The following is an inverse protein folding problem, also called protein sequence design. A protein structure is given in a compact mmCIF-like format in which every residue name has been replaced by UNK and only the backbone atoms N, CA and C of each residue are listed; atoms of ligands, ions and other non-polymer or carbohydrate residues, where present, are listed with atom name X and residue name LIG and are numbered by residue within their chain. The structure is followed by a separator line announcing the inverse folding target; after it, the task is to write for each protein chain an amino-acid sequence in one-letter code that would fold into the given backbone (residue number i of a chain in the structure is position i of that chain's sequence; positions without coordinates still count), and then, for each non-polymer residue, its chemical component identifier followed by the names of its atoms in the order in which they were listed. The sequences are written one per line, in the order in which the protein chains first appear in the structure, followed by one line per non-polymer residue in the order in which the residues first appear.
data_IF_736014902783
#
_entry.id   IF_736014902783
#
_cell.length_a   1.000
_cell.length_b   1.000
_cell.length_c   1.000
_cell.angle_alpha   90.00
_cell.angle_beta   90.00
_cell.angle_gamma   90.00
#
_symmetry.space_group_name_H-M   'P 1'
#
loop_
_entity.id
_entity.type
_entity.pdbx_description
1 polymer ?
#
# COMPACT_ATOMS: atom_id res chain seq x y z
N UNK A 1 -25.07 -12.37 -7.78
CA UNK A 1 -24.41 -13.50 -8.23
C UNK A 1 -22.65 -13.15 -7.95
N UNK A 2 -21.95 -13.76 -7.12
CA UNK A 2 -20.92 -13.69 -6.85
C UNK A 2 -20.14 -14.70 -8.01
N UNK A 3 -19.54 -13.80 -9.41
CA UNK A 3 -18.66 -14.38 -9.48
C UNK A 3 -16.98 -14.45 -9.72
N UNK A 4 -16.57 -15.93 -9.16
CA UNK A 4 -15.58 -15.64 -8.82
C UNK A 4 -14.42 -15.13 -10.38
N UNK A 5 -13.52 -14.25 -9.39
CA UNK A 5 -12.18 -13.94 -10.71
C UNK A 5 -11.95 -14.97 -11.61
N UNK A 6 -12.28 -14.55 -12.56
CA UNK A 6 -11.43 -15.60 -14.09
C UNK A 6 -9.81 -15.01 -14.15
N UNK A 7 -8.88 -15.58 -14.44
CA UNK A 7 -7.55 -15.41 -14.36
C UNK A 7 -7.11 -14.27 -14.61
N UNK A 8 -7.30 -13.87 -15.95
CA UNK A 8 -7.01 -12.54 -16.83
C UNK A 8 -7.25 -11.71 -16.34
N UNK A 9 -8.32 -11.27 -15.19
CA UNK A 9 -8.91 -10.11 -14.44
C UNK A 9 -8.11 -10.03 -13.08
N UNK A 10 -7.88 -11.36 -12.49
CA UNK A 10 -6.70 -11.30 -11.38
C UNK A 10 -5.77 -11.02 -11.96
N UNK A 11 -4.75 -11.31 -13.17
CA UNK A 11 -3.92 -10.90 -13.92
C UNK A 11 -3.69 -9.57 -13.75
N UNK A 12 -4.93 -8.78 -14.01
CA UNK A 12 -5.16 -7.47 -13.77
C UNK A 12 -4.96 -6.86 -12.73
N UNK A 13 -5.80 -6.71 -12.01
CA UNK A 13 -5.57 -6.21 -10.67
C UNK A 13 -4.12 -6.54 -10.14
N UNK A 14 -4.07 -7.90 -10.02
CA UNK A 14 -2.35 -8.56 -9.07
C UNK A 14 -1.62 -7.83 -10.07
N UNK A 15 -1.51 -8.10 -11.09
CA UNK A 15 0.09 -7.26 -11.93
C UNK A 15 -0.09 -6.00 -12.67
N UNK A 16 -1.43 -5.82 -13.15
CA UNK A 16 -1.58 -4.52 -13.81
C UNK A 16 -2.58 -3.64 -12.87
N UNK A 17 -2.39 -3.24 -11.99
CA UNK A 17 -2.45 -1.86 -11.11
C UNK A 17 -2.62 -1.09 -11.58
N UNK A 18 -3.74 -0.92 -12.07
CA UNK A 18 -4.39 0.03 -13.55
C UNK A 18 -3.30 1.34 -13.63
N UNK A 19 -2.40 0.94 -14.77
CA UNK A 19 -1.51 1.91 -15.53
C UNK A 19 -2.27 3.22 -16.11
N UNK A 20 -3.60 3.31 -15.53
CA UNK A 20 -4.73 4.64 -16.33
C UNK A 20 -4.50 5.53 -15.01
N UNK A 21 -3.40 6.08 -14.16
CA UNK A 21 -3.19 6.87 -13.58
C UNK A 21 -1.62 7.12 -13.60
N UNK A 22 -1.31 7.92 -13.89
CA UNK A 22 0.67 8.22 -14.48
C UNK A 22 0.29 8.37 -13.20
N UNK A 23 0.44 7.60 -12.26
CA UNK A 23 1.89 6.53 -11.31
C UNK A 23 1.34 5.73 -10.90
N UNK A 24 1.96 4.44 -11.46
CA UNK A 24 2.17 2.93 -11.00
C UNK A 24 2.19 2.80 -9.68
N UNK A 25 1.54 2.01 -9.83
CA UNK A 25 1.02 0.72 -8.85
C UNK A 25 1.42 0.80 -7.47
N UNK A 26 0.34 0.68 -6.59
CA UNK A 26 0.56 1.38 -4.72
C UNK A 26 1.96 1.07 -4.62
N UNK A 27 3.03 0.09 -4.74
CA UNK A 27 3.97 -0.20 -4.00
C UNK A 27 5.17 1.06 -4.63
N UNK A 28 5.06 1.29 -6.14
CA UNK A 28 6.07 2.75 -6.59
C UNK A 28 5.31 3.60 -5.76
N UNK A 29 4.09 4.22 -5.89
CA UNK A 29 3.18 5.06 -5.30
C UNK A 29 4.05 5.31 -3.70
N UNK A 30 4.46 4.36 -2.85
CA UNK A 30 4.59 4.25 -1.78
C UNK A 30 6.17 4.65 -1.72
N UNK A 31 6.99 3.98 -3.24
CA UNK A 31 8.42 4.55 -2.99
C UNK A 31 9.20 6.16 -3.20
N UNK A 32 7.89 6.51 -4.64
CA UNK A 32 7.78 7.85 -4.82
C UNK A 32 7.90 8.80 -3.36
N UNK A 33 6.62 8.38 -2.54
CA UNK A 33 6.73 9.46 -1.59
C UNK A 33 7.58 9.38 -0.49
N UNK A 34 8.23 8.36 -0.26
CA UNK A 34 9.35 8.53 0.14
C UNK A 34 10.69 8.61 0.09
N UNK A 35 11.04 8.97 -1.51
CA UNK A 35 11.76 9.17 -2.19
C UNK A 35 11.67 10.91 -2.13
N UNK A 36 10.83 11.01 -2.77
CA UNK A 36 10.63 13.14 -2.62
C UNK A 36 10.53 13.11 -1.31
N UNK A 37 10.19 12.85 -0.27
CA UNK A 37 10.33 13.46 1.19
C UNK A 37 12.00 13.18 1.33
N UNK A 38 12.33 12.23 1.44
CA UNK A 38 13.96 12.79 1.67
C UNK A 38 14.82 13.17 0.66
N UNK A 39 14.67 13.67 -0.46
CA UNK A 39 15.23 14.43 -1.27
C UNK A 39 14.38 15.81 -0.85
N UNK A 40 13.38 16.54 -0.22
CA UNK A 40 13.07 17.65 0.55
C UNK A 40 13.79 17.25 1.78
N UNK A 41 14.35 16.68 2.13
CA UNK A 41 15.12 16.70 3.70
C UNK A 41 16.63 17.30 3.05
N UNK A 42 16.99 16.54 2.36
CA UNK A 42 18.54 16.65 2.13
C UNK A 42 18.78 16.07 0.60
N UNK A 43 19.38 16.21 -0.44
CA UNK A 43 19.76 15.40 -1.42
C UNK A 43 20.78 14.10 -1.26
N UNK A 44 21.44 14.10 -0.20
CA UNK A 44 22.47 13.01 0.38
C UNK A 44 21.55 12.04 0.80
N UNK A 45 20.02 12.44 1.95
CA UNK A 45 18.83 12.17 2.13
C UNK A 45 18.28 11.28 1.11
N UNK A 46 18.00 11.88 0.02
CA UNK A 46 17.19 11.58 -1.30
C UNK A 46 17.98 10.41 -2.08
N UNK A 47 19.33 10.40 -2.10
CA UNK A 47 20.09 8.91 -2.29
C UNK A 47 20.29 8.01 -2.20
N UNK A 48 20.32 8.11 -0.39
CA UNK A 48 20.16 6.95 0.95
C UNK A 48 18.64 6.46 0.21
N UNK A 49 17.89 7.17 0.68
CA UNK A 49 16.18 6.64 0.14
C UNK A 49 15.86 5.82 -0.94
N UNK A 50 16.47 6.40 -2.02
CA UNK A 50 16.31 5.78 -3.37
C UNK A 50 17.06 4.43 -3.38
N UNK A 51 18.88 4.36 -2.97
CA UNK A 51 19.15 3.62 -2.65
C UNK A 51 18.39 1.67 -1.75
N UNK A 52 17.85 2.72 -0.57
CA UNK A 52 17.31 1.57 0.26
C UNK A 52 15.49 0.88 -0.48
N UNK A 53 14.84 1.72 -1.01
CA UNK A 53 13.60 1.64 -1.49
C UNK A 53 13.85 0.74 -3.05
N UNK A 54 14.86 1.00 -3.39
CA UNK A 54 15.12 0.32 -4.94
C UNK A 54 15.00 -1.04 -4.74
N UNK A 55 15.16 -1.97 -3.61
CA UNK A 55 15.66 -3.31 -2.98
C UNK A 55 14.13 -3.98 -2.37
N UNK A 56 13.30 -2.85 -1.88
CA UNK A 56 12.02 -3.37 -1.28
C UNK A 56 10.50 -4.11 -1.57
N UNK A 57 11.09 -4.66 -3.33
CA UNK A 57 10.06 -5.13 -4.13
C UNK A 57 9.33 -6.37 -3.62
N UNK A 58 8.41 -6.57 -3.24
CA UNK A 58 7.53 -7.40 -2.46
C UNK A 58 7.54 -7.00 -0.59
N UNK A 59 8.41 -6.36 -0.26
CA UNK A 59 8.31 -5.68 1.45
C UNK A 59 7.29 -4.12 1.33
N UNK A 60 6.38 -4.09 0.94
CA UNK A 60 5.63 -2.77 1.42
C UNK A 60 4.51 -3.24 2.24
N UNK A 61 4.89 -4.22 3.36
CA UNK A 61 3.47 -4.47 4.08
C UNK A 61 3.70 -3.67 5.06
N UNK A 62 2.20 -3.08 5.64
CA UNK A 62 1.67 -2.30 6.39
C UNK A 62 2.65 -2.19 8.10
N UNK A 63 3.32 -3.30 8.04
CA UNK A 63 3.64 -3.34 9.44
C UNK A 63 5.40 -2.82 9.38
N UNK A 64 6.23 -2.90 7.81
CA UNK A 64 7.41 -2.26 7.41
C UNK A 64 6.84 -0.85 7.62
N UNK A 65 6.14 -0.33 6.74
CA UNK A 65 5.65 1.13 6.53
C UNK A 65 5.54 1.79 7.97
N UNK A 66 5.04 1.02 8.89
CA UNK A 66 4.45 1.78 10.30
C UNK A 66 6.30 1.67 11.19
N UNK A 67 6.37 0.56 11.28
CA UNK A 67 7.76 0.40 12.26
C UNK A 67 9.42 0.50 11.65
N UNK A 68 9.25 0.30 10.16
CA UNK A 68 10.67 0.44 9.87
C UNK A 68 10.36 1.86 8.81
N UNK A 69 9.84 2.16 7.90
CA UNK A 69 10.13 2.72 6.91
C UNK A 69 9.91 4.48 7.74
N UNK A 70 9.03 4.75 8.21
CA UNK A 70 8.45 5.86 9.00
C UNK A 70 9.45 6.57 9.98
N UNK A 71 10.06 5.33 10.74
CA UNK A 71 10.60 5.42 11.80
C UNK A 71 12.11 5.80 11.03
N UNK A 72 12.91 5.51 9.94
CA UNK A 72 14.28 6.45 9.40
C UNK A 72 13.83 7.64 9.03
N UNK A 73 13.05 8.23 9.21
CA UNK A 73 12.87 9.99 9.10
C UNK A 73 12.65 10.04 10.94
N UNK A 74 12.22 9.23 11.36
CA UNK A 74 12.37 9.78 12.72
C UNK A 74 11.13 9.41 13.69
N UNK A 75 11.12 9.08 14.73
CA UNK A 75 9.76 8.75 15.97
C UNK A 75 8.66 9.96 15.62
N UNK A 76 8.80 11.15 15.45
CA UNK A 76 7.55 12.25 15.19
C UNK A 76 6.65 11.72 14.34
N UNK A 77 7.65 11.31 13.14
CA UNK A 77 6.60 10.82 11.34
C UNK A 77 6.06 9.13 12.03
N UNK A 78 6.47 8.49 12.26
CA UNK A 78 6.35 7.28 13.04
C UNK A 78 5.27 6.89 13.71
N UNK A 79 4.96 8.13 14.90
CA UNK A 79 3.85 8.29 15.73
C UNK A 79 2.62 8.83 14.98
N UNK A 80 3.21 10.04 14.17
CA UNK A 80 2.06 10.47 13.38
C UNK A 80 0.99 9.83 12.27
N UNK A 81 2.22 8.79 12.02
CA UNK A 81 1.40 7.97 10.60
C UNK A 81 1.01 6.95 11.57
N UNK A 82 1.36 6.66 12.81
CA UNK A 82 0.12 5.65 13.27
C UNK A 82 -1.16 6.57 14.22
N UNK A 83 -0.76 7.06 14.35
CA UNK A 83 -2.32 7.85 14.49
C UNK A 83 -3.09 8.35 13.45
N UNK A 84 -2.52 8.80 12.57
CA UNK A 84 -3.46 9.48 11.66
C UNK A 84 -4.28 7.99 10.90
N UNK A 85 -3.16 6.86 10.89
CA UNK A 85 -3.84 6.04 9.95
C UNK A 85 -5.27 5.15 11.25
N UNK A 86 -4.65 5.34 12.41
CA UNK A 86 -5.93 4.50 13.16
C UNK A 86 -7.41 5.48 13.10
N UNK A 87 -7.05 6.98 13.45
CA UNK A 87 -8.47 7.34 12.50
C UNK A 87 -8.64 7.51 11.78
N UNK A 88 -7.87 7.23 10.37
CA UNK A 88 -9.07 6.70 9.35
C UNK A 88 -9.65 5.27 9.51
N UNK A 89 -8.47 4.52 9.81
CA UNK A 89 -9.31 3.33 10.10
C UNK A 89 -10.43 3.46 10.99
N UNK A 90 -10.57 3.95 12.42
CA UNK A 90 -11.84 3.73 13.06
C UNK A 90 -13.15 4.63 12.08
N UNK A 91 -12.43 5.62 11.62
CA UNK A 91 -13.76 6.80 10.54
C UNK A 91 -14.22 5.38 9.63
N UNK A 92 -13.11 4.87 8.76
CA UNK A 92 -13.67 4.29 7.83
C UNK A 92 -14.39 2.94 8.25
N UNK A 93 -14.16 2.27 9.26
CA UNK A 93 -14.44 1.70 9.91
C UNK A 93 -16.11 1.46 10.23
N UNK A 94 -16.48 2.61 10.58
CA UNK A 94 -17.76 3.31 10.66
C UNK A 94 -18.61 3.27 9.74
N UNK A 95 -18.21 3.98 8.83
CA UNK A 95 -18.81 4.42 7.19
C UNK A 95 -19.24 3.15 6.62
N UNK A 96 -17.92 2.30 6.42
CA UNK A 96 -18.09 1.49 5.41
C UNK A 96 -18.72 0.04 6.04
N UNK A 97 -18.51 -0.23 7.35
CA UNK A 97 -18.45 -1.13 7.88
C UNK A 97 -17.03 -2.20 7.54
N UNK A 98 -15.94 -1.86 6.98
CA UNK A 98 -14.95 -2.61 6.62
C UNK A 98 -13.59 -1.82 7.36
N UNK A 99 -12.89 -2.49 7.16
CA UNK A 99 -11.42 -1.96 8.38
C UNK A 99 -10.10 -2.14 7.10
N UNK A 100 -9.42 -0.48 6.88
CA UNK A 100 -9.05 -0.61 5.82
C UNK A 100 -7.43 -1.05 5.86
N UNK A 101 -6.96 -1.76 6.89
CA UNK A 101 -5.97 -2.30 7.38
C UNK A 101 -5.83 -3.71 6.59
N UNK A 102 -6.88 -4.45 7.16
CA UNK A 102 -7.65 -5.85 6.66
C UNK A 102 -6.99 -5.90 5.09
N UNK A 103 -8.02 -4.71 4.54
CA UNK A 103 -8.36 -4.75 3.50
C UNK A 103 -6.96 -5.05 2.41
N UNK A 104 -6.02 -3.84 2.69
CA UNK A 104 -4.50 -3.70 2.01
C UNK A 104 -3.89 -4.88 2.39
N UNK A 105 -3.77 -5.46 3.97
CA UNK A 105 -2.68 -6.67 4.08
C UNK A 105 -3.18 -8.28 2.76
N UNK A 106 -4.99 -8.14 2.96
CA UNK A 106 -5.60 -9.05 1.99
C UNK A 106 -5.08 -9.33 0.70
N UNK A 107 -4.94 -8.37 0.01
CA UNK A 107 -4.09 -7.42 -1.38
C UNK A 107 -2.59 -8.51 -0.92
N UNK A 108 -2.09 -7.80 -0.14
CA UNK A 108 -0.86 -7.77 -0.26
C UNK A 108 -0.16 -9.81 0.08
N UNK A 109 -1.22 -10.52 1.22
CA UNK A 109 -1.51 -11.90 0.75
C UNK A 109 -2.08 -12.30 -0.74
N UNK A 110 -2.75 -12.16 -1.23
CA UNK A 110 -3.58 -12.80 -2.57
C UNK A 110 -2.19 -12.25 -3.68
N UNK A 111 -1.85 -10.97 -3.82
CA UNK A 111 -0.51 -11.05 -4.43
C UNK A 111 0.69 -12.34 -4.38
N UNK A 112 1.07 -12.03 -3.34
CA UNK A 112 1.82 -12.55 -3.10
C UNK A 112 1.70 -14.55 -3.17
N UNK A 113 0.48 -15.22 -2.67
CA UNK A 113 0.05 -16.12 -3.40
C UNK A 113 -0.20 -16.50 -4.72
N UNK A 114 -0.28 -15.62 -5.71
CA UNK A 114 -0.42 -15.57 -6.87
C UNK A 114 1.04 -15.66 -7.52
N UNK A 115 1.99 -14.59 -7.07
CA UNK A 115 3.58 -15.00 -7.29
C UNK A 115 4.38 -15.83 -7.08
N UNK A 116 3.90 -16.95 -6.20
CA UNK A 116 4.71 -17.72 -5.19
C UNK A 116 4.09 -19.17 -5.68
N UNK A 117 2.60 -19.81 -5.68
CA UNK A 117 1.61 -20.57 -5.70
C UNK A 117 1.05 -20.92 -6.85
N UNK A 118 1.00 -19.61 -7.56
CA UNK A 118 0.28 -18.99 -9.24
C UNK A 118 -1.25 -19.72 -8.80
N UNK A 119 -1.59 -19.40 -7.56
CA UNK A 119 -3.17 -19.30 -7.33
C UNK A 119 -3.81 -18.67 -7.31
N UNK A 120 -4.95 -18.82 -7.37
CA UNK A 120 -6.04 -17.35 -7.60
C UNK A 120 -6.71 -18.05 -6.20
N UNK A 121 -7.01 -16.92 -5.73
CA UNK A 121 -7.27 -17.15 -4.47
C UNK A 121 -9.38 -17.57 -5.01
N UNK A 122 -9.55 -18.60 -4.35
CA UNK A 122 -10.83 -19.09 -4.68
C UNK A 122 -11.90 -18.64 -3.60
N UNK A 123 -11.55 -17.90 -2.60
CA UNK A 123 -12.59 -17.65 -1.43
C UNK A 123 -12.55 -15.82 -2.13
N UNK A 124 -11.78 -14.81 -2.42
CA UNK A 124 -12.01 -13.95 -3.20
C UNK A 124 -12.74 -13.63 -3.91
N UNK A 125 -14.47 -12.56 -3.94
CA UNK A 125 -15.00 -11.79 -4.94
C UNK A 125 -14.23 -10.92 -6.16
N UNK A 126 -14.57 -10.72 -7.02
CA UNK A 126 -13.87 -9.51 -8.00
C UNK A 126 -14.48 -8.38 -6.94
N UNK A 127 -15.86 -7.82 -6.51
CA UNK A 127 -16.10 -6.88 -5.80
C UNK A 127 -15.25 -6.94 -4.57
N UNK A 128 -14.63 -7.70 -4.16
CA UNK A 128 -14.40 -7.99 -2.57
C UNK A 128 -12.51 -7.22 -3.15
N UNK A 129 -11.74 -7.53 -4.37
CA UNK A 129 -10.38 -7.35 -4.41
C UNK A 129 -10.82 -6.19 -4.77
N UNK A 130 -11.86 -5.32 -5.67
CA UNK A 130 -11.39 -4.21 -6.14
C UNK A 130 -12.01 -2.97 -4.80
N UNK A 131 -12.80 -3.34 -3.71
CA UNK A 131 -13.20 -2.92 -2.64
C UNK A 131 -11.62 -2.86 -2.05
N UNK A 132 -10.73 -3.89 -1.80
CA UNK A 132 -9.76 -3.96 -1.15
C UNK A 132 -9.06 -3.00 -1.58
N UNK A 133 -8.60 -3.03 -3.04
CA UNK A 133 -7.96 -2.23 -3.52
C UNK A 133 -8.44 -0.63 -3.62
N UNK A 134 -9.23 -0.07 -3.47
CA UNK A 134 -9.83 1.00 -3.38
C UNK A 134 -9.73 1.35 -2.20
N UNK A 135 -10.14 0.09 -0.86
CA UNK A 135 -9.33 0.74 0.43
C UNK A 135 -8.40 1.01 0.69
N UNK A 136 -7.00 0.43 -0.15
CA UNK A 136 -6.05 0.35 0.32
C UNK A 136 -5.27 1.56 -0.08
N UNK A 137 -5.71 2.46 -1.19
CA UNK A 137 -5.30 3.60 -1.46
C UNK A 137 -5.50 4.38 -0.47
N UNK A 138 -6.60 4.18 0.76
CA UNK A 138 -6.18 5.40 1.58
C UNK A 138 -4.84 4.96 2.32
N UNK A 139 -4.68 4.09 2.66
CA UNK A 139 -3.27 4.51 3.16
C UNK A 139 -2.33 4.45 2.87
N UNK A 140 -2.20 4.83 1.38
CA UNK A 140 -1.37 5.55 0.58
C UNK A 140 -1.44 6.73 0.46
N UNK A 141 -2.75 7.36 0.38
CA UNK A 141 -3.34 8.35 1.06
C UNK A 141 -3.07 9.18 2.42
N UNK A 142 -3.28 8.52 3.69
CA UNK A 142 -2.51 8.70 4.99
C UNK A 142 -0.82 8.68 4.80
N UNK A 143 0.08 7.92 4.06
CA UNK A 143 1.25 7.82 4.33
C UNK A 143 1.94 9.08 3.39
N UNK A 144 1.29 9.59 2.09
CA UNK A 144 1.53 11.29 1.63
C UNK A 144 1.77 12.00 2.54
N UNK A 145 0.22 12.01 3.22
CA UNK A 145 -0.64 13.27 4.03
C UNK A 145 0.68 13.60 5.56
N UNK A 146 1.34 12.37 5.77
CA UNK A 146 2.25 12.15 7.11
C UNK A 146 3.61 12.57 6.91
N UNK A 147 4.25 12.39 5.02
CA UNK A 147 5.24 12.42 4.74
C UNK A 147 5.35 13.58 3.83
N UNK A 148 4.77 14.77 4.88
CA UNK A 148 4.65 16.32 4.20
C UNK A 148 5.72 16.84 4.76
N UNK A 149 6.56 17.72 4.47
CA UNK A 149 7.09 18.74 5.07
C UNK A 149 6.66 20.25 5.17
#
# INVERSE_FOLDING_TARGET
SSTLLSPPICQFYFFNLPDNYPDTGGEQAIKSIFIDFGEKIHKVMGQYVRSQFNRINGRVQYRALKDEYTLQFGEKYQEQFKRNIKEKSDAYLKTHGRDILNSYNNIIVWRNNFAHEGRLNETATLNEVISAYEDGKEIIHCLAETMQR
#
